data_IF_700762839727
#
_entry.id   IF_700762839727
#
_cell.length_a   1.000
_cell.length_b   1.000
_cell.length_c   1.000
_cell.angle_alpha   90.00
_cell.angle_beta   90.00
_cell.angle_gamma   90.00
#
_symmetry.space_group_name_H-M   'P 1'
#
loop_
_entity.id
_entity.type
_entity.pdbx_description
1 polymer ?
#
# COMPACT_ATOMS: atom_id res chain seq x y z
N UNK A 1 26.68 5.75 5.96
CA UNK A 1 26.12 7.23 5.30
C UNK A 1 25.52 7.30 4.43
N UNK A 2 24.47 7.77 3.73
CA UNK A 2 24.34 7.51 2.62
C UNK A 2 25.10 9.20 1.95
N UNK A 3 25.01 9.52 0.78
CA UNK A 3 25.54 10.23 0.17
C UNK A 3 24.70 11.45 -0.14
N UNK A 4 24.56 12.63 -0.17
CA UNK A 4 23.52 13.39 -1.14
C UNK A 4 22.81 12.72 -2.02
N UNK A 5 23.62 12.06 -3.02
CA UNK A 5 22.93 12.18 -4.33
C UNK A 5 22.02 10.35 -3.63
N UNK A 6 22.67 9.73 -3.23
CA UNK A 6 21.74 8.62 -2.70
C UNK A 6 20.65 8.45 -1.54
N UNK A 7 20.69 10.15 -0.94
CA UNK A 7 19.82 10.91 -0.15
C UNK A 7 18.57 10.86 -1.04
N UNK A 8 18.79 11.78 -1.78
CA UNK A 8 18.02 12.25 -2.61
C UNK A 8 17.08 11.19 -3.56
N UNK A 9 17.85 10.42 -4.10
CA UNK A 9 17.04 8.78 -4.82
C UNK A 9 16.55 8.24 -3.74
N UNK A 10 16.68 7.75 -2.41
CA UNK A 10 15.79 7.43 -1.62
C UNK A 10 14.62 7.83 -1.37
N UNK A 11 14.59 9.47 -1.15
CA UNK A 11 13.28 10.28 -1.00
C UNK A 11 12.68 10.14 -2.77
N UNK A 12 13.35 10.13 -4.04
CA UNK A 12 12.29 9.91 -4.73
C UNK A 12 11.71 8.35 -4.92
N UNK A 13 12.33 7.73 -4.31
CA UNK A 13 11.84 5.75 -4.03
C UNK A 13 10.78 6.07 -3.41
N UNK A 14 11.04 6.95 -2.31
CA UNK A 14 9.81 7.22 -1.41
C UNK A 14 8.24 7.16 -1.44
N UNK A 15 8.80 8.34 -2.37
CA UNK A 15 7.49 9.45 -2.94
C UNK A 15 6.34 8.22 -4.29
N UNK A 16 7.36 7.78 -4.72
CA UNK A 16 7.20 7.11 -6.04
C UNK A 16 5.84 5.89 -5.42
N UNK A 17 6.66 5.06 -4.18
CA UNK A 17 5.66 4.33 -3.21
C UNK A 17 5.04 4.85 -3.12
N UNK A 18 4.77 6.50 -2.11
CA UNK A 18 3.58 6.86 -1.45
C UNK A 18 2.38 6.76 -2.67
N UNK A 19 2.63 7.62 -3.55
CA UNK A 19 1.81 7.29 -4.81
C UNK A 19 0.88 6.33 -5.03
N UNK A 20 2.15 5.21 -5.38
CA UNK A 20 1.42 3.93 -5.75
C UNK A 20 0.81 3.31 -4.85
N UNK A 21 1.34 3.32 -3.37
CA UNK A 21 0.44 3.10 -2.68
C UNK A 21 -0.65 3.60 -2.02
N UNK A 22 -1.18 4.86 -2.62
CA UNK A 22 -2.63 5.69 -2.35
C UNK A 22 -3.21 5.10 -3.40
N UNK A 23 -3.22 4.66 -4.77
CA UNK A 23 -3.72 4.26 -6.03
C UNK A 23 -3.95 2.65 -5.64
N UNK A 24 -3.35 1.98 -4.97
CA UNK A 24 -3.65 0.58 -4.42
C UNK A 24 -4.88 0.80 -3.16
N UNK A 25 -4.92 2.06 -2.08
CA UNK A 25 -5.79 1.95 -1.19
C UNK A 25 -6.88 2.56 -1.62
N UNK A 26 -7.10 3.50 -2.69
CA UNK A 26 -7.99 3.74 -3.44
C UNK A 26 -8.66 2.81 -4.29
N UNK A 27 -8.34 1.51 -4.84
CA UNK A 27 -8.54 0.33 -5.36
C UNK A 27 -9.63 -0.44 -4.22
N UNK A 28 -8.72 -0.54 -2.98
CA UNK A 28 -8.78 -1.45 -2.15
C UNK A 28 -10.20 -1.00 -1.21
N UNK A 29 -10.62 0.35 -1.13
CA UNK A 29 -11.58 0.79 -0.66
C UNK A 29 -13.09 0.86 -2.17
N UNK A 30 -12.20 1.13 -3.19
CA UNK A 30 -13.70 0.33 -4.20
C UNK A 30 -13.99 -0.70 -3.94
N UNK A 31 -13.33 -1.54 -3.87
CA UNK A 31 -13.97 -3.21 -3.65
C UNK A 31 -14.01 -3.25 -2.20
N UNK A 32 -14.25 -2.35 -1.36
CA UNK A 32 -14.99 -2.74 0.01
C UNK A 32 -16.42 -2.24 -0.52
N UNK A 33 -16.47 -0.68 -0.86
CA UNK A 33 -17.60 -0.08 -1.46
C UNK A 33 -18.86 -1.26 -2.41
N UNK A 34 -17.90 -1.93 -3.12
CA UNK A 34 -18.67 -2.87 -4.21
C UNK A 34 -19.24 -4.20 -3.21
N UNK A 35 -18.34 -4.23 -2.55
CA UNK A 35 -18.86 -5.68 -2.09
C UNK A 35 -19.32 -5.60 -0.57
N UNK A 36 -20.41 -4.24 -0.13
CA UNK A 36 -20.71 -3.81 0.97
C UNK A 36 -20.34 -4.08 2.43
N UNK A 37 -18.85 -3.65 2.32
CA UNK A 37 -17.62 -3.98 3.63
C UNK A 37 -17.88 -2.56 4.48
N UNK A 38 -17.99 -2.82 5.50
CA UNK A 38 -18.32 -1.46 6.42
C UNK A 38 -16.85 -1.02 6.45
N UNK A 39 -16.98 -0.24 6.59
CA UNK A 39 -15.10 0.59 6.62
C UNK A 39 -14.45 0.30 8.41
N UNK A 40 -15.71 0.52 9.24
CA UNK A 40 -15.25 0.21 10.16
C UNK A 40 -15.18 -0.85 11.21
N UNK A 41 -15.82 -2.11 10.35
CA UNK A 41 -15.56 -3.94 10.43
C UNK A 41 -13.83 -3.92 10.52
N UNK A 42 -13.45 -3.77 11.74
CA UNK A 42 -12.28 -4.02 11.81
C UNK A 42 -11.89 -5.83 12.05
N UNK A 43 -12.93 -6.21 12.06
CA UNK A 43 -12.71 -8.03 11.86
C UNK A 43 -12.19 -8.08 10.39
N UNK A 44 -12.58 -7.61 9.57
CA UNK A 44 -12.74 -7.69 8.28
C UNK A 44 -11.16 -7.87 7.14
N UNK A 45 -11.13 -8.88 6.43
CA UNK A 45 -9.34 -8.46 6.00
C UNK A 45 -9.39 -7.63 5.22
N UNK A 46 -10.39 -7.44 4.61
CA UNK A 46 -10.38 -6.33 3.67
C UNK A 46 -9.59 -4.82 4.42
N UNK A 47 -10.75 -4.67 5.63
CA UNK A 47 -10.21 -3.26 5.99
C UNK A 47 -8.58 -3.40 7.10
N UNK A 48 -8.89 -4.58 7.47
CA UNK A 48 -7.33 -4.77 8.12
C UNK A 48 -6.16 -4.24 7.19
N UNK A 49 -6.07 -4.71 5.73
CA UNK A 49 -5.09 -4.45 4.78
C UNK A 49 -5.75 -3.12 4.25
N UNK A 50 -6.57 -2.16 4.24
CA UNK A 50 -6.65 -0.62 4.00
C UNK A 50 -6.43 0.21 5.13
N UNK A 51 -6.28 -0.50 6.43
CA UNK A 51 -6.05 -0.18 7.57
C UNK A 51 -4.01 -0.31 7.33
N UNK A 52 -3.55 -1.24 7.25
CA UNK A 52 -2.14 -1.19 7.32
C UNK A 52 -1.80 -0.52 6.33
N UNK A 53 -2.51 -1.01 4.57
CA UNK A 53 -2.05 0.30 3.81
C UNK A 53 -1.95 1.86 3.83
N UNK A 54 -3.27 1.59 4.64
CA UNK A 54 -3.46 3.52 5.35
C UNK A 54 -2.59 4.32 6.21
N UNK A 55 -1.82 3.13 7.17
CA UNK A 55 -0.75 3.34 8.27
C UNK A 55 0.85 3.81 7.67
N UNK A 56 1.13 3.21 6.86
CA UNK A 56 2.28 3.05 6.07
C UNK A 56 2.15 3.80 5.32
N UNK A 57 1.27 4.43 4.40
CA UNK A 57 1.36 5.26 3.13
C UNK A 57 1.62 7.13 4.06
N UNK A 58 0.76 6.91 5.41
CA UNK A 58 0.50 7.98 5.88
C UNK A 58 1.60 8.25 6.87
N UNK A 59 2.34 7.43 7.58
CA UNK A 59 3.19 7.55 8.78
C UNK A 59 4.30 6.82 8.18
N UNK A 60 4.56 5.44 8.31
CA UNK A 60 5.45 4.58 8.09
C UNK A 60 6.80 5.09 7.34
N UNK A 61 6.14 5.55 5.75
CA UNK A 61 6.79 5.51 4.65
C UNK A 61 7.85 7.03 4.75
N UNK A 62 7.87 7.80 5.47
CA UNK A 62 8.31 8.73 6.18
C UNK A 62 9.37 8.54 7.32
N UNK A 63 9.98 7.29 7.95
CA UNK A 63 10.84 6.78 8.58
C UNK A 63 11.61 5.82 7.71
N UNK A 64 11.39 5.72 6.57
CA UNK A 64 12.33 4.87 5.62
C UNK A 64 13.73 5.52 5.86
N UNK A 65 14.65 4.94 5.61
CA UNK A 65 16.07 5.31 5.93
C UNK A 65 16.99 4.61 5.06
N UNK A 66 16.35 3.21 4.62
CA UNK A 66 17.51 2.37 3.60
C UNK A 66 16.93 1.69 2.41
N UNK A 67 17.49 1.22 1.65
CA UNK A 67 16.68 1.21 0.10
C UNK A 67 15.92 -0.25 0.60
N UNK A 68 16.56 -0.97 1.42
CA UNK A 68 16.10 -2.00 1.41
C UNK A 68 14.76 -2.35 1.95
N UNK A 69 14.42 -1.16 2.84
CA UNK A 69 13.29 -0.97 3.57
C UNK A 69 12.23 -0.64 2.27
N UNK A 70 12.35 0.16 1.58
CA UNK A 70 11.86 0.48 -0.17
C UNK A 70 11.31 -0.92 -0.62
N UNK A 71 12.31 -1.73 -0.59
CA UNK A 71 12.19 -2.49 -1.48
C UNK A 71 10.98 -3.72 -0.91
N UNK A 72 11.34 -3.73 0.27
CA UNK A 72 10.35 -4.34 1.14
C UNK A 72 8.83 -4.18 1.49
N UNK A 73 8.45 -2.65 1.07
CA UNK A 73 7.28 -1.86 0.91
C UNK A 73 7.15 -2.29 -0.67
N UNK A 74 7.72 -2.35 -2.03
CA UNK A 74 7.48 -2.51 -2.48
C UNK A 74 6.58 -4.09 -2.83
N UNK A 75 7.25 -4.91 -2.09
CA UNK A 75 6.93 -6.37 -2.29
C UNK A 75 5.82 -6.60 -1.59
N UNK A 76 5.86 -5.74 -0.19
CA UNK A 76 4.46 -5.92 0.01
C UNK A 76 3.07 -5.16 -0.97
N UNK A 77 3.47 -3.72 -1.20
CA UNK A 77 2.30 -3.25 -2.38
C UNK A 77 2.23 -4.11 -3.68
N UNK A 78 2.98 -4.64 -3.64
CA UNK A 78 2.96 -6.15 -5.16
C UNK A 78 2.06 -6.70 -4.21
N UNK A 79 2.35 -7.74 -2.83
CA UNK A 79 1.22 -8.63 -2.31
C UNK A 79 -0.03 -8.22 -2.47
N UNK A 80 -0.60 -6.67 -1.88
CA UNK A 80 -2.14 -6.50 -1.92
C UNK A 80 -2.96 -6.46 -3.93
N UNK A 81 -1.80 -5.61 -4.38
CA UNK A 81 -1.95 -5.71 -5.94
C UNK A 81 -2.62 -7.09 -6.37
N UNK A 82 -1.82 -7.97 -5.87
CA UNK A 82 -2.14 -9.39 -6.42
C UNK A 82 -3.38 -9.95 -6.27
N UNK A 83 -3.46 -10.11 -4.41
CA UNK A 83 -5.26 -10.33 -3.65
C UNK A 83 -6.19 -9.58 -4.59
N UNK A 84 -6.17 -8.45 -4.29
CA UNK A 84 -7.05 -7.42 -5.55
C UNK A 84 -7.18 -7.96 -6.68
N UNK A 85 -6.39 -8.06 -7.65
CA UNK A 85 -6.62 -8.74 -8.62
C UNK A 85 -7.52 -9.88 -9.00
N UNK A 86 -7.15 -10.85 -7.91
CA UNK A 86 -8.01 -12.15 -7.65
C UNK A 86 -9.12 -11.65 -7.21
N UNK A 87 -9.87 -11.27 -6.28
CA UNK A 87 -10.65 -10.99 -5.45
C UNK A 87 -11.46 -10.51 -6.91
N UNK A 88 -11.35 -9.22 -7.23
CA UNK A 88 -11.75 -9.13 -8.54
C UNK A 88 -12.43 -9.41 -9.45
N UNK A 89 -11.11 -10.74 -10.28
CA UNK A 89 -11.59 -11.40 -10.69
C UNK A 89 -12.99 -12.23 -10.41
N UNK A 90 -12.71 -13.01 -9.28
CA UNK A 90 -14.02 -14.01 -9.14
C UNK A 90 -14.94 -13.19 -8.45
N UNK A 91 -15.43 -11.96 -8.33
CA UNK A 91 -16.72 -10.93 -8.18
C UNK A 91 -17.46 -11.22 -9.40
N UNK A 92 -16.45 -10.92 -10.77
CA UNK A 92 -16.92 -10.84 -12.04
C UNK A 92 -17.30 -12.59 -12.75
N UNK A 93 -16.82 -13.03 -12.18
CA UNK A 93 -16.95 -15.01 -12.62
C UNK A 93 -18.30 -15.15 -12.35
#
# INVERSE_FOLDING_TARGET
MLTPVEDYQLTLKIELIKERGANILAQLYRFQDEQGIEFDDSANPWVLMSDDLSDLINTKIYLVATFEEVERYNGYLDGIERVLEQASHLVVA
#
